data_IF_267316750679
#
_entry.id   IF_267316750679
#
_cell.length_a   1.000
_cell.length_b   1.000
_cell.length_c   1.000
_cell.angle_alpha   90.00
_cell.angle_beta   90.00
_cell.angle_gamma   90.00
#
_symmetry.space_group_name_H-M   'P 1'
#
loop_
_entity.id
_entity.type
_entity.pdbx_description
1 polymer ?
#
# COMPACT_ATOMS: atom_id res chain seq x y z
N UNK A 1 -13.56 -6.72 -18.14
CA UNK A 1 -12.68 -5.60 -17.67
C UNK A 1 -11.92 -5.62 -16.04
N UNK A 2 -11.02 -6.13 -15.96
CA UNK A 2 -10.39 -6.30 -14.27
C UNK A 2 -11.25 -5.20 -13.29
N UNK A 3 -11.79 -6.27 -12.11
CA UNK A 3 -12.06 -5.97 -10.79
C UNK A 3 -11.43 -4.69 -10.37
N UNK A 4 -11.85 -3.77 -9.11
CA UNK A 4 -10.66 -3.09 -7.74
C UNK A 4 -10.03 -4.73 -7.83
N UNK A 5 -10.24 -5.22 -7.04
CA UNK A 5 -9.97 -6.18 -6.14
C UNK A 5 -8.62 -7.03 -7.33
N UNK A 6 -9.14 -7.43 -8.26
CA UNK A 6 -8.46 -7.96 -9.52
C UNK A 6 -7.05 -7.32 -9.97
N UNK A 7 -7.16 -6.31 -9.74
CA UNK A 7 -5.74 -4.52 -10.22
C UNK A 7 -5.10 -5.18 -8.60
N UNK A 8 -5.69 -4.84 -7.07
CA UNK A 8 -4.70 -5.27 -6.58
C UNK A 8 -3.91 -6.11 -6.18
N UNK A 9 -4.73 -7.54 -6.58
CA UNK A 9 -3.76 -8.82 -6.62
C UNK A 9 -2.97 -8.79 -7.39
N UNK A 10 -3.25 -8.22 -8.47
CA UNK A 10 -2.20 -8.36 -9.87
C UNK A 10 -0.88 -7.44 -9.18
N UNK A 11 -1.18 -6.30 -8.93
CA UNK A 11 -0.27 -5.40 -8.17
C UNK A 11 1.04 -5.80 -6.64
N UNK A 12 -0.11 -6.48 -5.94
CA UNK A 12 0.48 -7.49 -4.66
C UNK A 12 1.54 -8.76 -5.25
N UNK A 13 1.27 -9.21 -6.67
CA UNK A 13 1.57 -10.64 -7.07
C UNK A 13 3.41 -9.90 -8.03
N UNK A 14 2.88 -9.08 -8.39
CA UNK A 14 4.17 -8.02 -8.92
C UNK A 14 5.04 -7.67 -7.84
N UNK A 15 4.73 -7.24 -6.56
CA UNK A 15 5.77 -7.30 -5.25
C UNK A 15 6.10 -8.07 -4.76
N UNK A 16 5.56 -9.25 -4.86
CA UNK A 16 5.74 -10.11 -4.63
C UNK A 16 6.87 -11.14 -5.06
N UNK A 17 7.36 -10.83 -6.85
CA UNK A 17 8.23 -11.44 -7.45
C UNK A 17 9.41 -10.47 -6.93
N UNK A 18 8.96 -8.96 -6.86
CA UNK A 18 10.13 -8.10 -6.71
C UNK A 18 10.70 -8.55 -5.36
N UNK A 19 9.93 -9.07 -4.81
CA UNK A 19 10.71 -9.39 -3.19
C UNK A 19 11.64 -10.38 -2.91
N UNK A 20 10.99 -12.03 -3.77
CA UNK A 20 11.85 -12.44 -4.02
C UNK A 20 13.18 -12.31 -4.93
N UNK A 21 12.87 -11.51 -5.63
CA UNK A 21 14.03 -10.47 -6.69
C UNK A 21 15.15 -10.16 -5.52
N UNK A 22 14.54 -9.19 -4.83
CA UNK A 22 15.61 -8.90 -3.40
C UNK A 22 16.41 -9.95 -2.93
N UNK A 23 15.57 -10.95 -2.24
CA UNK A 23 16.24 -11.93 -1.46
C UNK A 23 17.41 -12.16 -2.02
N UNK A 24 17.14 -12.34 -3.90
CA UNK A 24 18.21 -13.29 -4.54
C UNK A 24 19.61 -12.46 -4.95
N UNK A 25 19.16 -11.02 -5.02
CA UNK A 25 20.56 -9.98 -4.86
C UNK A 25 21.17 -10.67 -3.32
N UNK A 26 20.73 -10.67 -2.26
CA UNK A 26 21.51 -10.10 -1.31
C UNK A 26 22.23 -11.74 -1.58
N UNK A 27 21.28 -12.25 -1.61
CA UNK A 27 22.29 -14.17 -1.97
C UNK A 27 23.23 -14.24 -2.93
N UNK A 28 23.29 -12.87 -3.94
CA UNK A 28 24.37 -13.11 -4.99
C UNK A 28 25.33 -11.74 -4.37
N UNK A 29 25.20 -11.21 -3.38
CA UNK A 29 26.02 -10.10 -2.77
C UNK A 29 26.08 -9.19 -4.04
N UNK A 30 24.91 -8.90 -4.94
CA UNK A 30 24.99 -7.27 -5.05
C UNK A 30 25.11 -6.24 -4.84
N UNK A 31 25.82 -5.31 -5.44
CA UNK A 31 25.82 -4.34 -4.71
C UNK A 31 25.11 -3.75 -4.08
N UNK A 32 25.49 -3.06 -2.35
CA UNK A 32 24.14 -2.65 -1.36
C UNK A 32 23.49 -1.31 -2.42
N UNK A 33 23.77 -0.30 -2.67
CA UNK A 33 23.41 0.90 -3.47
C UNK A 33 22.20 0.22 -4.62
N UNK A 34 22.13 -0.65 -5.28
CA UNK A 34 21.50 -1.46 -6.11
C UNK A 34 20.31 -2.00 -5.37
N UNK A 35 20.62 -2.22 -4.19
CA UNK A 35 19.53 -3.30 -3.19
C UNK A 35 18.56 -2.57 -2.88
N UNK A 36 19.15 -1.44 -1.91
CA UNK A 36 18.38 -0.24 -1.58
C UNK A 36 17.87 0.44 -2.27
N UNK A 37 17.78 0.89 -3.50
CA UNK A 37 17.44 1.43 -5.38
C UNK A 37 16.01 0.19 -4.90
N UNK A 38 16.41 -0.98 -5.18
CA UNK A 38 15.33 -1.50 -5.53
C UNK A 38 14.26 -1.77 -4.82
N UNK A 39 14.47 -1.93 -2.82
CA UNK A 39 14.23 -2.22 -2.02
C UNK A 39 13.07 -0.55 -2.09
N UNK A 40 13.38 0.71 -2.28
CA UNK A 40 12.74 1.80 -2.23
C UNK A 40 11.57 1.78 -3.09
N UNK A 41 11.97 0.84 -4.42
CA UNK A 41 10.86 1.02 -5.48
C UNK A 41 9.97 0.02 -5.04
N UNK A 42 10.03 -1.48 -3.97
CA UNK A 42 8.82 -1.69 -3.72
C UNK A 42 8.32 -1.09 -2.82
N UNK A 43 8.81 -0.28 -2.08
CA UNK A 43 8.29 0.55 -0.92
C UNK A 43 6.97 1.27 -1.11
N UNK A 44 7.36 1.86 -2.60
CA UNK A 44 6.89 3.33 -3.43
C UNK A 44 5.71 1.79 -3.65
N UNK A 45 5.76 0.97 -4.00
CA UNK A 45 4.34 0.11 -4.92
C UNK A 45 3.73 0.02 -3.64
N UNK A 46 4.29 -0.96 -2.84
CA UNK A 46 3.31 -0.75 -1.26
C UNK A 46 2.14 0.77 -1.32
N UNK A 47 3.32 1.77 -0.61
CA UNK A 47 2.48 2.78 -0.68
C UNK A 47 1.23 3.23 -1.95
N UNK A 48 1.67 3.12 -3.01
CA UNK A 48 0.64 2.97 -3.94
C UNK A 48 -0.76 2.20 -3.43
N UNK A 49 -0.62 1.38 -3.80
CA UNK A 49 -1.31 0.08 -3.62
C UNK A 49 -2.33 0.97 -1.78
N UNK A 50 -1.48 1.06 -1.09
CA UNK A 50 -1.99 2.36 -0.20
C UNK A 50 -3.00 3.17 0.02
N UNK A 51 -2.54 4.09 -1.02
CA UNK A 51 -3.10 4.90 -1.62
C UNK A 51 -4.50 4.79 -2.73
N UNK A 52 -4.28 3.74 -2.91
CA UNK A 52 -5.79 3.22 -3.86
C UNK A 52 -6.61 2.85 -2.98
N UNK A 53 -6.43 2.11 -1.97
CA UNK A 53 -7.33 1.60 -0.44
C UNK A 53 -8.21 2.75 -0.05
N UNK A 54 -7.34 3.67 0.57
CA UNK A 54 -7.44 5.31 1.23
C UNK A 54 -8.67 5.75 0.06
N UNK A 55 -7.90 6.00 -0.90
CA UNK A 55 -8.92 6.94 -2.04
C UNK A 55 -10.50 5.87 -2.32
N UNK A 56 -10.57 4.68 -2.47
CA UNK A 56 -11.75 3.64 -2.06
C UNK A 56 -12.64 4.45 -0.71
N UNK A 57 -11.63 4.00 0.03
CA UNK A 57 -12.55 4.25 2.06
C UNK A 57 -13.29 5.21 1.86
N UNK A 58 -12.15 6.27 1.16
CA UNK A 58 -12.82 7.94 1.54
C UNK A 58 -13.77 7.91 0.48
N UNK A 59 -14.19 7.56 -0.63
CA UNK A 59 -15.08 7.58 -1.51
C UNK A 59 -16.59 6.90 -1.29
N UNK A 60 -16.44 5.81 -0.67
CA UNK A 60 -17.27 4.91 -0.40
C UNK A 60 -17.62 4.43 1.42
N UNK A 61 -16.29 3.87 2.09
CA UNK A 61 -16.88 3.48 3.41
C UNK A 61 -16.93 4.57 4.07
N UNK A 62 -16.23 5.79 4.07
CA UNK A 62 -16.11 6.73 5.48
C UNK A 62 -17.65 7.80 5.05
N UNK A 63 -17.81 7.79 3.87
CA UNK A 63 -19.10 8.43 3.09
C UNK A 63 -20.30 7.37 3.74
N UNK A 64 -20.64 6.05 3.87
CA UNK A 64 -21.49 5.31 4.60
C UNK A 64 -21.02 5.60 6.08
N UNK A 65 -19.96 5.31 7.02
CA UNK A 65 -19.90 5.51 8.24
C UNK A 65 -20.63 6.77 8.67
N UNK A 66 -20.17 7.89 8.10
CA UNK A 66 -20.98 9.50 8.36
C UNK A 66 -22.38 9.77 8.30
N UNK A 67 -23.21 8.57 7.46
CA UNK A 67 -24.59 8.40 7.34
C UNK A 67 -25.05 7.67 8.16
N UNK A 68 -24.61 6.96 8.71
CA UNK A 68 -24.96 5.85 9.72
C UNK A 68 -24.19 6.56 11.29
N UNK A 69 -23.81 7.72 11.25
CA UNK A 69 -23.64 8.28 12.68
C UNK A 69 -22.68 7.83 13.23
N UNK A 70 -21.42 7.58 12.53
CA UNK A 70 -20.21 6.77 13.33
C UNK A 70 -19.19 7.58 12.95
N UNK A 71 -19.71 8.71 13.23
CA UNK A 71 -18.44 10.01 13.03
C UNK A 71 -17.27 9.68 13.88
N UNK A 72 -17.37 9.32 15.08
CA UNK A 72 -16.20 9.36 15.53
C UNK A 72 -15.77 8.25 15.40
N UNK A 73 -15.97 6.51 15.07
CA UNK A 73 -15.26 5.84 14.18
C UNK A 73 -14.29 6.55 12.67
N UNK A 74 -15.08 7.28 11.98
CA UNK A 74 -14.49 7.85 10.83
C UNK A 74 -13.09 8.24 10.87
N UNK A 75 -13.42 9.37 12.29
CA UNK A 75 -12.67 10.30 12.62
C UNK A 75 -11.24 9.55 13.05
N UNK A 76 -11.24 8.71 13.82
CA UNK A 76 -10.32 7.41 14.52
C UNK A 76 -9.40 6.93 13.10
N UNK A 77 -10.47 6.38 12.69
CA UNK A 77 -9.68 5.39 11.52
C UNK A 77 -8.74 6.57 10.10
N UNK A 78 -9.30 7.53 10.01
CA UNK A 78 -8.45 9.05 9.29
C UNK A 78 -7.58 9.08 10.05
N UNK A 79 -7.20 9.47 11.08
CA UNK A 79 -6.37 9.82 11.91
C UNK A 79 -5.38 8.67 12.32
N UNK A 80 -5.53 7.46 12.15
CA UNK A 80 -4.94 6.03 12.25
C UNK A 80 -4.16 6.39 11.24
N UNK A 81 -4.88 6.65 9.57
CA UNK A 81 -4.15 6.42 8.24
C UNK A 81 -3.10 7.42 8.31
N UNK A 82 -3.42 8.47 8.48
CA UNK A 82 -3.04 9.94 8.46
C UNK A 82 -1.48 9.99 9.08
N UNK A 83 -1.33 9.56 10.70
CA UNK A 83 -0.47 9.16 11.15
C UNK A 83 0.53 7.82 10.54
N UNK A 84 0.19 7.04 9.98
CA UNK A 84 0.79 5.47 9.12
C UNK A 84 1.58 6.28 8.29
N UNK A 85 0.95 7.02 7.41
CA UNK A 85 1.40 7.68 6.43
C UNK A 85 2.55 8.75 6.35
N UNK A 86 2.29 9.57 7.22
CA UNK A 86 3.07 10.25 8.02
C UNK A 86 4.92 10.01 8.12
N UNK A 87 4.88 8.69 8.37
CA UNK A 87 6.03 8.00 8.88
C UNK A 87 6.71 7.39 7.78
N UNK A 88 6.30 7.15 6.79
CA UNK A 88 6.63 6.46 5.42
C UNK A 88 7.80 7.63 4.62
#
# INVERSE_FOLDING_TARGET
>A
MPTKKQKLIRRLKIIEGQTRGLQKMVEKDVYCIDIITQTSAVKQGLSNIEDFLLEGHLGHCLVNQIRKGRINQATKEILKVYKLKRKQ
#
